data_IF_614254836023
#
_entry.id   IF_614254836023
#
_cell.length_a   1.000
_cell.length_b   1.000
_cell.length_c   1.000
_cell.angle_alpha   90.00
_cell.angle_beta   90.00
_cell.angle_gamma   90.00
#
_symmetry.space_group_name_H-M   'P 1'
#
loop_
_entity.id
_entity.type
_entity.pdbx_description
1 polymer ?
#
# COMPACT_ATOMS: atom_id res chain seq x y z
N UNK A 1 -23.11 23.15 15.93
CA UNK A 1 -21.36 23.30 16.52
C UNK A 1 -21.05 21.88 16.28
N UNK A 2 -21.09 20.85 16.79
CA UNK A 2 -20.76 19.72 16.57
C UNK A 2 -19.90 18.68 15.61
N UNK A 3 -21.30 19.10 14.66
CA UNK A 3 -21.35 18.49 13.44
C UNK A 3 -19.96 19.01 12.58
N UNK A 4 -19.85 20.56 12.61
CA UNK A 4 -18.84 21.19 11.90
C UNK A 4 -17.58 20.60 12.37
N UNK A 5 -17.61 20.46 13.49
CA UNK A 5 -16.10 20.23 14.69
C UNK A 5 -15.98 18.72 13.68
N UNK A 6 -16.63 17.83 14.31
CA UNK A 6 -16.78 16.25 13.73
C UNK A 6 -15.75 16.14 12.09
N UNK A 7 -16.26 16.95 11.29
CA UNK A 7 -15.99 16.78 9.94
C UNK A 7 -15.26 17.19 9.32
N UNK A 8 -14.65 18.94 10.36
CA UNK A 8 -13.00 19.00 10.24
C UNK A 8 -11.79 18.36 10.96
N UNK A 9 -12.25 17.82 12.03
CA UNK A 9 -11.42 16.54 12.53
C UNK A 9 -11.24 15.27 11.35
N UNK A 10 -12.44 15.33 10.67
CA UNK A 10 -12.07 13.70 10.00
C UNK A 10 -11.09 13.98 8.55
N UNK A 11 -11.67 15.52 8.25
CA UNK A 11 -10.94 16.13 7.04
C UNK A 11 -9.31 16.25 7.40
N UNK A 12 -9.21 16.88 8.49
CA UNK A 12 -7.61 16.54 8.82
C UNK A 12 -7.03 15.30 9.38
N UNK A 13 -7.72 14.12 9.38
CA UNK A 13 -7.20 12.96 9.43
C UNK A 13 -7.27 12.34 8.39
N UNK A 14 -7.70 12.32 7.38
CA UNK A 14 -7.63 11.98 5.78
C UNK A 14 -6.63 12.83 5.06
N UNK A 15 -6.16 13.90 5.85
CA UNK A 15 -4.85 14.91 4.89
C UNK A 15 -3.59 14.15 5.88
N UNK A 16 -4.05 13.45 6.59
CA UNK A 16 -2.80 13.64 7.47
C UNK A 16 -2.37 11.75 6.71
N UNK A 17 -3.29 11.35 6.58
CA UNK A 17 -2.91 10.10 5.93
C UNK A 17 -2.12 10.17 4.69
N UNK A 18 -3.24 11.00 3.58
CA UNK A 18 -2.52 11.12 2.27
C UNK A 18 -1.37 12.18 2.66
N UNK A 19 -1.42 12.92 2.79
CA UNK A 19 0.21 13.50 3.27
C UNK A 19 1.23 12.35 3.72
N UNK A 20 1.12 11.80 4.26
CA UNK A 20 2.10 10.05 4.95
C UNK A 20 2.37 9.58 3.14
N UNK A 21 1.30 9.54 2.37
CA UNK A 21 1.46 9.02 0.97
C UNK A 21 2.47 9.75 0.52
N UNK A 22 2.07 10.80 0.11
CA UNK A 22 2.64 11.64 -0.86
C UNK A 22 4.09 12.26 -0.21
N UNK A 23 4.06 12.23 0.77
CA UNK A 23 5.78 12.29 1.05
C UNK A 23 6.74 11.52 1.23
N UNK A 24 6.43 10.11 1.18
CA UNK A 24 6.70 8.74 0.66
C UNK A 24 5.89 8.20 -0.48
N UNK A 25 6.66 6.68 -0.34
CA UNK A 25 6.77 6.00 -1.69
C UNK A 25 5.16 5.79 -2.46
N UNK A 26 4.14 5.89 -1.78
CA UNK A 26 2.86 6.41 -1.93
C UNK A 26 2.37 7.35 -3.56
N UNK A 27 2.76 8.07 -2.97
CA UNK A 27 3.38 9.27 -4.12
C UNK A 27 3.17 8.81 -5.90
N UNK A 28 3.80 7.65 -5.79
CA UNK A 28 4.30 7.01 -7.26
C UNK A 28 2.91 6.42 -7.82
N UNK A 29 1.99 5.50 -6.40
CA UNK A 29 0.82 5.64 -6.98
C UNK A 29 -0.40 6.50 -6.95
N UNK A 30 -0.33 7.06 -5.66
CA UNK A 30 -1.38 8.74 -5.94
C UNK A 30 -1.19 9.93 -7.06
N UNK A 31 -0.17 10.06 -7.38
CA UNK A 31 0.68 10.97 -8.32
C UNK A 31 0.91 11.09 -9.86
N UNK A 32 1.40 9.11 -9.83
CA UNK A 32 1.60 9.18 -11.05
C UNK A 32 0.84 7.30 -11.25
N UNK A 33 1.50 6.68 -12.23
CA UNK A 33 1.23 5.02 -12.56
C UNK A 33 2.29 4.19 -12.62
N UNK A 34 3.48 4.73 -11.77
CA UNK A 34 4.55 3.86 -11.73
C UNK A 34 4.53 2.34 -10.59
N UNK A 35 3.41 2.27 -9.55
CA UNK A 35 3.43 1.34 -8.48
C UNK A 35 1.38 1.26 -9.04
N UNK A 36 0.96 0.47 -9.05
CA UNK A 36 -0.45 -0.60 -8.61
C UNK A 36 -0.67 -0.11 -7.18
N UNK A 37 0.12 -0.98 -6.37
CA UNK A 37 -0.71 -0.41 -5.32
C UNK A 37 0.78 0.39 -4.28
N UNK A 38 0.66 1.06 -3.13
CA UNK A 38 1.63 1.39 -2.36
C UNK A 38 0.35 1.46 -0.83
N UNK A 39 2.06 0.83 0.05
CA UNK A 39 1.34 0.99 1.69
C UNK A 39 1.44 2.70 2.22
N UNK A 40 0.24 2.45 3.27
CA UNK A 40 0.00 4.12 3.67
C UNK A 40 0.75 4.23 5.21
N UNK A 41 -0.35 4.25 5.83
CA UNK A 41 -0.15 3.82 7.19
C UNK A 41 -1.08 3.02 7.94
N UNK A 42 -0.12 2.14 9.18
CA UNK A 42 -0.51 1.05 10.03
C UNK A 42 -1.22 1.39 11.34
N UNK A 43 -2.31 0.37 11.69
CA UNK A 43 -2.79 0.32 12.93
C UNK A 43 -3.24 -1.04 13.58
N UNK A 44 -2.34 -0.82 15.02
CA UNK A 44 -2.64 -1.82 15.68
C UNK A 44 -3.14 -1.85 16.60
N UNK A 45 -4.59 -3.17 16.95
CA UNK A 45 -5.48 -3.23 17.75
C UNK A 45 -5.79 -4.50 18.38
N UNK A 46 -6.23 -4.53 20.01
CA UNK A 46 -5.90 -5.92 20.88
C UNK A 46 -7.22 -6.28 20.79
N UNK A 47 -7.35 -7.01 19.15
CA UNK A 47 -8.33 -7.22 18.90
C UNK A 47 -8.44 -8.50 18.01
N UNK A 48 -7.13 -9.40 18.40
CA UNK A 48 -6.79 -10.67 17.41
C UNK A 48 -6.98 -11.62 18.13
N UNK A 49 -7.76 -12.67 18.12
CA UNK A 49 -7.88 -13.76 18.64
C UNK A 49 -6.95 -14.70 18.77
N UNK A 50 -6.14 -15.06 20.08
CA UNK A 50 -4.77 -15.66 20.66
C UNK A 50 -5.06 -16.80 21.20
N UNK A 51 -6.67 -17.26 21.44
CA UNK A 51 -7.09 -18.46 21.74
C UNK A 51 -7.49 -19.42 21.25
N UNK A 52 -6.50 -20.66 20.53
CA UNK A 52 -7.25 -21.79 19.86
C UNK A 52 -8.16 -22.20 20.31
N UNK A 53 -8.50 -22.25 21.44
CA UNK A 53 -10.27 -22.95 22.34
C UNK A 53 -11.28 -21.79 21.82
N UNK A 54 -10.79 -20.70 22.11
CA UNK A 54 -12.31 -19.70 21.53
C UNK A 54 -12.71 -20.08 19.91
N UNK A 55 -11.46 -20.32 19.19
CA UNK A 55 -11.93 -20.69 17.54
C UNK A 55 -13.42 -20.64 17.10
N UNK A 56 -13.89 -21.19 18.27
CA UNK A 56 -15.16 -21.86 17.38
C UNK A 56 -17.00 -20.95 18.52
N UNK A 57 -15.88 -20.11 19.38
CA UNK A 57 -16.88 -19.48 19.52
C UNK A 57 -17.31 -18.26 18.87
N UNK A 58 -18.72 -17.75 18.98
CA UNK A 58 -19.14 -16.98 18.52
C UNK A 58 -18.77 -15.09 18.85
N UNK A 59 -18.76 -15.39 20.15
CA UNK A 59 -18.02 -13.91 20.80
C UNK A 59 -16.99 -13.88 21.38
N UNK A 60 -15.97 -13.80 20.17
CA UNK A 60 -14.62 -14.18 20.62
C UNK A 60 -13.88 -12.35 21.04
N UNK A 61 -14.90 -11.40 20.75
CA UNK A 61 -14.40 -9.99 21.10
C UNK A 61 -15.04 -9.53 22.35
N UNK A 62 -14.43 -9.24 23.23
CA UNK A 62 -14.80 -8.80 24.61
C UNK A 62 -15.35 -7.13 24.31
N UNK A 63 -16.64 -6.69 23.90
CA UNK A 63 -17.10 -5.19 24.27
C UNK A 63 -16.72 -4.49 24.88
N UNK A 64 -16.62 -4.64 26.15
CA UNK A 64 -16.45 -3.96 27.46
C UNK A 64 -14.60 -4.03 27.57
N UNK A 65 -13.57 -4.90 26.99
CA UNK A 65 -12.31 -4.73 27.14
C UNK A 65 -11.86 -4.19 25.87
N UNK A 66 -12.56 -4.33 24.63
CA UNK A 66 -12.27 -4.01 23.09
C UNK A 66 -12.81 -2.87 22.69
N UNK A 67 -14.13 -2.79 23.09
CA UNK A 67 -14.92 -1.67 22.42
C UNK A 67 -14.20 -0.38 21.60
N UNK A 68 -13.64 0.34 22.69
CA UNK A 68 -13.04 1.67 22.54
C UNK A 68 -11.82 1.16 20.87
N UNK A 69 -11.09 -0.19 21.13
CA UNK A 69 -10.90 0.15 19.61
C UNK A 69 -11.20 -0.29 18.40
N UNK A 70 -12.27 -1.17 18.70
CA UNK A 70 -13.50 -1.02 17.78
C UNK A 70 -14.39 0.58 17.29
N UNK A 71 -14.11 0.97 17.99
CA UNK A 71 -14.95 2.03 17.74
C UNK A 71 -13.56 3.05 16.78
N UNK A 72 -12.81 2.93 17.03
CA UNK A 72 -11.35 3.11 16.87
C UNK A 72 -11.18 2.77 15.29
N UNK A 73 -11.40 1.58 15.32
CA UNK A 73 -11.35 0.95 13.40
C UNK A 73 -12.64 1.17 12.80
N UNK A 74 -13.84 1.37 13.76
CA UNK A 74 -15.28 2.06 12.66
C UNK A 74 -14.78 3.52 11.74
N UNK A 75 -14.27 4.65 13.17
CA UNK A 75 -13.90 5.78 12.73
C UNK A 75 -13.31 5.87 11.64
N UNK A 76 -11.99 5.22 11.57
CA UNK A 76 -11.01 5.11 10.48
C UNK A 76 -11.52 4.37 9.27
N UNK A 77 -12.36 3.08 9.24
CA UNK A 77 -12.84 2.63 8.27
C UNK A 77 -14.14 4.00 7.57
N UNK A 78 -15.15 4.56 7.97
CA UNK A 78 -15.82 5.81 8.08
C UNK A 78 -15.04 6.80 6.99
N UNK A 79 -13.72 7.33 7.52
CA UNK A 79 -13.22 8.30 6.99
C UNK A 79 -12.59 7.73 6.12
N UNK A 80 -11.94 6.80 5.68
CA UNK A 80 -11.58 5.83 4.59
C UNK A 80 -12.34 5.67 3.01
N UNK A 81 -13.62 5.60 3.64
CA UNK A 81 -15.11 5.07 2.86
C UNK A 81 -15.28 6.93 2.16
N UNK A 82 -15.29 7.83 2.94
CA UNK A 82 -15.26 8.86 1.97
C UNK A 82 -14.38 9.64 1.14
N UNK A 83 -12.99 8.92 1.25
CA UNK A 83 -12.21 9.20 0.07
C UNK A 83 -12.60 9.46 -1.32
N UNK A 84 -13.43 9.98 -1.96
CA UNK A 84 -13.64 10.01 -3.55
C UNK A 84 -12.52 11.02 -4.23
N UNK A 85 -11.71 9.85 -4.77
CA UNK A 85 -10.38 10.12 -5.77
C UNK A 85 -10.76 9.47 -7.45
N UNK A 86 -10.83 9.89 -8.33
CA UNK A 86 -10.94 9.01 -9.67
C UNK A 86 -9.44 8.09 -9.62
N UNK A 87 -10.36 6.49 -9.89
CA UNK A 87 -9.02 6.37 -10.21
C UNK A 87 -8.24 5.56 -8.88
N UNK A 88 -8.42 6.25 -7.52
CA UNK A 88 -7.98 5.20 -6.83
C UNK A 88 -8.59 4.75 -5.63
N UNK A 89 -8.46 3.72 -4.82
CA UNK A 89 -8.97 2.84 -3.81
C UNK A 89 -8.21 3.20 -2.72
N UNK A 90 -8.45 3.56 -1.40
CA UNK A 90 -8.10 3.34 -0.01
C UNK A 90 -8.56 2.03 0.47
N UNK A 91 -7.98 1.15 1.03
CA UNK A 91 -8.04 -0.17 1.25
C UNK A 91 -7.79 -0.37 2.48
N UNK A 92 -8.19 -0.55 4.14
CA UNK A 92 -7.73 -1.19 5.12
C UNK A 92 -7.79 -2.55 5.01
N UNK A 93 -7.33 -3.29 5.51
CA UNK A 93 -7.10 -4.39 5.55
C UNK A 93 -6.21 -4.97 6.81
N UNK A 94 -6.05 -6.55 7.11
CA UNK A 94 -5.88 -6.95 8.27
C UNK A 94 -4.85 -7.62 7.82
N UNK A 95 -3.28 -7.90 7.89
CA UNK A 95 -2.26 -8.57 8.05
C UNK A 95 -2.75 -9.93 8.02
N UNK A 96 -2.43 -11.37 7.93
CA UNK A 96 -3.15 -12.47 7.96
C UNK A 96 -2.52 -12.72 9.49
N UNK A 97 -1.27 -12.43 9.49
CA UNK A 97 -0.87 -13.01 11.28
C UNK A 97 -1.06 -11.83 11.90
N UNK A 98 -1.23 -12.52 13.40
CA UNK A 98 -1.37 -11.77 14.70
C UNK A 98 0.02 -11.07 15.13
N UNK A 99 0.31 -10.52 15.88
CA UNK A 99 1.46 -10.11 16.42
C UNK A 99 1.37 -9.88 18.06
N UNK A 100 1.90 -10.43 19.51
CA UNK A 100 1.32 -10.74 20.58
C UNK A 100 0.16 -10.35 20.67
N UNK A 101 -1.13 -10.67 19.79
CA UNK A 101 -2.58 -10.32 20.57
C UNK A 101 -2.97 -9.52 19.44
N UNK A 102 -2.45 -8.53 18.68
CA UNK A 102 -2.49 -7.61 18.27
C UNK A 102 -2.82 -7.72 17.10
N UNK A 103 -3.73 -7.26 16.06
CA UNK A 103 -4.39 -7.26 14.75
C UNK A 103 -3.53 -5.80 13.81
N UNK A 104 -2.79 -6.49 13.67
CA UNK A 104 -2.28 -5.19 12.31
C UNK A 104 -3.11 -5.00 11.38
N UNK A 105 -4.01 -3.78 11.21
CA UNK A 105 -4.42 -3.24 9.99
C UNK A 105 -3.55 -2.35 9.20
N UNK A 106 -2.98 -3.12 7.90
CA UNK A 106 -2.72 -2.03 7.22
C UNK A 106 -3.76 -0.95 5.90
N UNK A 107 -3.62 0.32 5.61
CA UNK A 107 -3.79 1.12 4.74
C UNK A 107 -3.21 1.07 3.72
N UNK A 108 -3.49 0.55 2.57
CA UNK A 108 -2.92 1.05 1.26
C UNK A 108 -3.81 1.87 0.38
N UNK A 109 -2.97 2.50 -0.65
CA UNK A 109 -3.79 3.02 -1.58
C UNK A 109 -3.50 2.28 -2.99
N UNK A 110 -4.66 2.11 -4.11
CA UNK A 110 -4.55 1.09 -4.90
C UNK A 110 -4.64 2.00 -6.43
N UNK A 111 -3.66 2.05 -7.41
CA UNK A 111 -4.48 2.46 -8.91
C UNK A 111 -4.95 1.78 -9.57
N UNK A 112 -6.51 2.14 -9.38
CA UNK A 112 -7.58 1.27 -10.40
C UNK A 112 -7.07 0.76 -11.88
N UNK A 113 -6.79 1.76 -12.66
CA UNK A 113 -5.88 1.53 -14.03
C UNK A 113 -5.06 0.43 -13.97
N UNK A 114 -4.21 1.10 -12.95
CA UNK A 114 -2.59 0.14 -13.21
C UNK A 114 -2.54 -1.09 -12.41
N UNK A 115 -3.59 -0.98 -11.00
CA UNK A 115 -4.22 -2.73 -11.19
C UNK A 115 -5.23 -2.97 -12.52
N UNK A 116 -5.50 -2.83 -13.29
CA UNK A 116 -6.08 -3.34 -14.27
C UNK A 116 -4.93 -4.08 -15.23
N UNK A 117 -4.04 -2.84 -15.42
CA UNK A 117 -3.47 -3.22 -16.36
C UNK A 117 -2.41 -4.20 -16.01
N UNK A 118 -1.60 -4.31 -14.82
CA UNK A 118 -0.98 -5.64 -14.01
C UNK A 118 -1.95 -6.95 -14.11
N UNK A 119 -2.91 -6.90 -13.92
CA UNK A 119 -4.23 -7.97 -13.43
C UNK A 119 -4.41 -8.92 -15.22
N UNK A 120 -4.18 -7.86 -16.07
CA UNK A 120 -4.42 -8.58 -17.91
C UNK A 120 -2.78 -8.54 -18.32
N UNK A 121 -1.56 -8.12 -17.70
CA UNK A 121 -0.29 -8.37 -18.13
C UNK A 121 0.27 -9.61 -17.67
N UNK A 122 -0.60 -9.53 -16.32
CA UNK A 122 0.02 -11.15 -15.85
C UNK A 122 -1.18 -11.74 -15.37
N UNK A 123 -1.66 -12.37 -16.35
CA UNK A 123 -3.22 -12.91 -16.33
C UNK A 123 -2.57 -14.26 -16.14
N UNK A 124 -1.80 -14.82 -16.05
CA UNK A 124 -0.87 -16.50 -15.81
C UNK A 124 -1.13 -16.61 -14.58
N UNK A 125 -0.69 -15.46 -13.64
CA UNK A 125 -0.65 -15.59 -12.03
C UNK A 125 -1.80 -15.12 -11.18
N UNK A 126 -1.85 -13.82 -11.65
CA UNK A 126 -3.47 -13.41 -10.80
C UNK A 126 -4.66 -14.44 -11.32
N UNK A 127 -5.04 -15.19 -12.68
CA UNK A 127 -5.84 -15.95 -12.93
C UNK A 127 -5.51 -17.10 -12.27
N UNK A 128 -5.33 -17.52 -11.49
CA UNK A 128 -4.85 -18.86 -10.71
C UNK A 128 -6.04 -18.75 -9.41
N UNK A 129 -6.13 -17.32 -9.13
CA UNK A 129 -7.24 -16.59 -8.19
C UNK A 129 -8.38 -16.25 -8.32
N UNK A 130 -8.54 -16.82 -9.38
CA UNK A 130 -9.92 -16.00 -10.48
C UNK A 130 -10.11 -14.31 -10.15
N UNK A 131 -8.53 -13.58 -10.44
CA UNK A 131 -8.73 -11.76 -10.40
C UNK A 131 -8.28 -11.80 -11.84
N UNK A 132 -8.94 -10.89 -12.60
CA UNK A 132 -8.88 -10.29 -13.89
C UNK A 132 -9.69 -9.01 -13.42
N UNK A 133 -9.30 -8.01 -14.60
CA UNK A 133 -9.00 -6.54 -14.73
C UNK A 133 -10.46 -6.21 -14.74
N UNK A 134 -10.64 -5.34 -13.35
CA UNK A 134 -12.24 -4.77 -12.87
C UNK A 134 -12.58 -5.30 -11.61
N UNK A 135 -11.87 -6.71 -11.36
CA UNK A 135 -11.24 -6.99 -9.36
C UNK A 135 -11.24 -5.55 -8.33
N UNK A 136 -12.19 -5.93 -7.25
CA UNK A 136 -12.23 -4.80 -6.48
C UNK A 136 -11.41 -5.07 -5.81
N UNK A 137 -10.41 -3.56 -5.77
CA UNK A 137 -8.80 -3.80 -5.36
C UNK A 137 -8.27 -4.41 -3.60
N UNK A 138 -9.96 -4.00 -3.05
CA UNK A 138 -10.09 -4.81 -1.59
C UNK A 138 -9.83 -6.39 -1.84
N UNK A 139 -10.59 -7.41 -2.65
CA UNK A 139 -10.54 -8.65 -3.06
C UNK A 139 -9.04 -8.94 -3.63
N UNK A 140 -8.39 -8.23 -4.10
CA UNK A 140 -7.44 -8.65 -4.94
C UNK A 140 -6.24 -8.60 -3.89
N UNK A 141 -6.23 -7.69 -3.07
CA UNK A 141 -4.88 -7.21 -2.16
C UNK A 141 -5.20 -8.18 -1.06
N UNK A 142 -6.68 -8.60 -0.45
CA UNK A 142 -6.81 -9.59 0.80
C UNK A 142 -6.27 -10.87 0.49
N UNK A 143 -6.78 -11.26 -1.06
CA UNK A 143 -6.38 -12.69 -1.33
C UNK A 143 -5.17 -12.97 -1.28
N UNK A 144 -4.35 -11.89 -2.15
CA UNK A 144 -3.11 -12.40 -2.23
C UNK A 144 -2.05 -12.50 -0.41
N UNK A 145 -2.24 -11.06 0.94
CA UNK A 145 -2.51 -11.25 1.99
C UNK A 145 -2.64 -12.67 2.82
N UNK A 146 -3.78 -13.70 2.41
CA UNK A 146 -4.46 -14.76 2.99
C UNK A 146 -3.71 -16.09 1.98
N UNK A 147 -2.77 -15.88 0.82
CA UNK A 147 -2.29 -17.32 0.21
C UNK A 147 -1.35 -17.29 1.12
N UNK A 148 -0.63 -18.52 -0.10
CA UNK A 148 0.64 -19.19 0.89
C UNK A 148 1.69 -17.95 0.66
N UNK A 149 2.78 -18.46 1.34
CA UNK A 149 4.01 -17.38 1.53
C UNK A 149 4.69 -16.84 0.48
N UNK A 150 5.08 -17.70 -0.74
CA UNK A 150 5.38 -17.76 -2.10
C UNK A 150 4.74 -17.09 -2.92
N UNK A 151 3.45 -16.80 -3.00
CA UNK A 151 2.03 -16.87 -3.56
C UNK A 151 2.49 -14.92 -3.49
N UNK A 152 1.99 -15.12 -2.05
CA UNK A 152 2.13 -13.75 -1.27
C UNK A 152 2.84 -12.68 -1.80
N UNK A 153 4.33 -13.13 -1.78
CA UNK A 153 5.58 -12.10 -2.43
C UNK A 153 5.72 -11.88 -3.06
N UNK A 154 5.46 -12.74 -4.40
CA UNK A 154 4.94 -12.75 -5.59
C UNK A 154 4.50 -11.58 -6.06
N UNK A 155 3.32 -12.03 -5.37
CA UNK A 155 1.61 -11.17 -5.94
C UNK A 155 1.89 -9.74 -5.22
N UNK A 156 2.47 -9.05 -4.45
CA UNK A 156 3.11 -8.27 -3.86
C UNK A 156 4.21 -7.40 -4.43
N UNK A 157 5.41 -7.83 -4.76
CA UNK A 157 6.10 -7.36 -5.12
C UNK A 157 5.86 -6.64 -6.53
N UNK A 158 4.73 -7.66 -7.44
CA UNK A 158 3.81 -7.01 -8.73
C UNK A 158 3.16 -6.33 -8.36
N UNK A 159 2.20 -5.80 -7.19
CA UNK A 159 1.46 -4.82 -6.99
C UNK A 159 2.17 -3.38 -6.53
N UNK A 160 3.55 -3.74 -5.76
CA UNK A 160 3.81 -2.77 -5.86
C UNK A 160 5.33 -2.21 -7.09
N UNK A 161 4.99 -2.45 -7.98
CA UNK A 161 5.23 -2.31 -9.19
C UNK A 161 6.49 -2.19 -9.66
N UNK A 162 7.46 -3.54 -9.10
CA UNK A 162 8.84 -4.55 -8.95
C UNK A 162 8.84 -4.86 -10.61
N UNK A 163 9.97 -5.08 -10.80
CA UNK A 163 10.57 -5.59 -12.26
C UNK A 163 10.79 -6.89 -12.23
N UNK A 164 10.14 -7.75 -12.85
CA UNK A 164 9.65 -9.51 -13.16
C UNK A 164 11.11 -10.12 -12.05
N UNK A 165 12.33 -9.86 -12.79
CA UNK A 165 13.80 -10.27 -12.73
C UNK A 165 13.86 -9.79 -10.93
N UNK A 166 13.24 -9.13 -10.12
CA UNK A 166 13.59 -8.78 -9.02
C UNK A 166 12.51 -9.87 -8.28
N UNK A 167 11.11 -9.49 -8.61
CA UNK A 167 10.37 -10.25 -8.32
C UNK A 167 10.60 -11.64 -8.23
N UNK A 168 11.12 -12.34 -9.14
CA UNK A 168 11.50 -14.07 -9.31
C UNK A 168 12.80 -13.96 -8.46
N UNK A 169 13.84 -12.91 -7.72
CA UNK A 169 14.83 -13.49 -7.29
C UNK A 169 14.64 -13.14 -5.90
N UNK A 170 13.74 -12.11 -5.40
CA UNK A 170 13.31 -12.18 -4.30
C UNK A 170 12.32 -13.05 -4.03
N UNK A 171 11.70 -13.75 -4.69
CA UNK A 171 11.18 -14.79 -4.03
C UNK A 171 11.93 -16.42 -3.81
N UNK A 172 12.50 -16.64 -5.26
CA UNK A 172 13.46 -17.87 -5.29
C UNK A 172 14.27 -17.25 -3.63
N UNK A 173 15.03 -16.03 -3.30
CA UNK A 173 15.97 -16.31 -2.15
C UNK A 173 15.24 -16.28 -0.78
N UNK A 174 14.06 -16.32 -1.14
CA UNK A 174 13.46 -16.67 0.60
C UNK A 174 13.21 -17.67 -0.06
N UNK A 175 12.61 -18.98 -0.62
CA UNK A 175 12.76 -20.04 -1.27
C UNK A 175 13.77 -20.83 -0.43
N UNK A 176 15.13 -20.58 -1.01
CA UNK A 176 16.70 -20.84 -0.63
C UNK A 176 16.74 -20.57 0.79
N UNK A 177 16.88 -19.46 1.33
CA UNK A 177 17.16 -19.35 2.54
C UNK A 177 16.17 -20.00 3.66
N UNK A 178 14.58 -20.45 3.34
CA UNK A 178 13.94 -21.50 4.08
C UNK A 178 14.05 -22.67 4.18
N UNK A 179 14.72 -23.30 2.64
CA UNK A 179 15.44 -24.63 2.49
C UNK A 179 16.89 -24.85 3.50
N UNK A 180 17.75 -24.08 3.21
CA UNK A 180 19.35 -23.56 3.15
C UNK A 180 19.44 -23.37 4.93
N UNK A 181 18.79 -22.75 5.39
CA UNK A 181 18.90 -21.20 6.20
C UNK A 181 20.26 -20.84 6.14
N UNK A 182 20.56 -20.16 4.80
CA UNK A 182 21.90 -19.07 4.11
C UNK A 182 21.30 -18.25 3.88
N UNK A 183 21.30 -16.81 4.24
CA UNK A 183 20.86 -15.83 3.68
C UNK A 183 21.82 -15.58 1.84
N UNK A 184 20.40 -15.10 1.41
CA UNK A 184 20.57 -15.26 -0.23
C UNK A 184 21.18 -13.57 0.06
N UNK A 185 22.80 -13.18 -0.85
CA UNK A 185 23.35 -11.50 -0.84
C UNK A 185 22.63 -11.23 -2.04
N UNK A 186 22.28 -9.67 -1.51
CA UNK A 186 21.47 -8.72 -2.50
C UNK A 186 22.16 -7.32 -2.85
N UNK A 187 21.50 -6.57 -4.05
CA UNK A 187 21.93 -5.29 -3.72
C UNK A 187 20.23 -4.77 -3.88
N UNK A 188 20.47 -3.08 -3.70
CA UNK A 188 19.13 -2.61 -3.55
C UNK A 188 18.73 -1.34 -4.76
N UNK A 189 17.89 -1.54 -5.22
CA UNK A 189 17.60 -0.57 -6.20
C UNK A 189 16.54 0.44 -5.47
N UNK A 190 17.14 1.79 -5.40
CA UNK A 190 16.79 3.01 -4.25
C UNK A 190 15.71 3.68 -5.01
N UNK A 191 15.07 4.50 -4.94
CA UNK A 191 14.44 5.60 -5.83
C UNK A 191 13.93 6.76 -4.74
N UNK A 192 14.47 7.72 -4.62
CA UNK A 192 14.11 8.73 -3.85
C UNK A 192 12.31 9.16 -3.53
N UNK A 193 11.73 9.80 -2.68
CA UNK A 193 10.85 10.23 -1.94
C UNK A 193 11.18 11.59 -1.51
N UNK A 194 9.92 12.48 -1.37
CA UNK A 194 10.16 13.61 -1.09
C UNK A 194 11.12 14.03 0.51
N UNK A 195 10.32 12.81 1.15
CA UNK A 195 10.76 12.70 2.70
C UNK A 195 12.68 12.06 2.47
N UNK A 196 13.32 11.43 2.00
CA UNK A 196 14.55 10.34 1.76
C UNK A 196 14.74 10.07 0.71
N UNK A 197 16.00 10.49 0.54
CA UNK A 197 16.63 9.50 -0.64
C UNK A 197 16.49 8.53 -0.69
N UNK A 198 16.13 7.46 0.19
CA UNK A 198 16.65 6.46 0.29
C UNK A 198 15.50 5.68 1.34
N UNK A 199 15.37 4.17 1.35
CA UNK A 199 14.66 3.12 2.09
C UNK A 199 12.59 3.18 2.24
N UNK A 200 12.56 3.74 1.25
CA UNK A 200 11.07 3.65 1.30
C UNK A 200 10.62 3.02 -0.07
N UNK A 201 10.98 3.39 -1.01
CA UNK A 201 10.72 3.04 -2.61
C UNK A 201 11.93 1.74 -3.12
N UNK A 202 11.70 1.00 -2.58
CA UNK A 202 13.13 -0.41 -2.83
C UNK A 202 13.01 -1.60 -3.30
N UNK A 203 13.62 -2.30 -4.40
CA UNK A 203 13.58 -3.34 -4.42
C UNK A 203 14.85 -4.34 -4.43
N UNK A 204 15.18 -5.47 -4.21
CA UNK A 204 16.61 -6.59 -3.85
C UNK A 204 16.67 -6.69 -5.47
N UNK A 205 17.75 -7.07 -5.53
CA UNK A 205 18.17 -7.74 -6.87
C UNK A 205 19.69 -8.88 -6.24
N UNK A 206 19.89 -9.34 -7.30
CA UNK A 206 21.10 -10.06 -7.36
C UNK A 206 22.32 -9.39 -7.54
N UNK A 207 22.80 -9.95 -6.25
CA UNK A 207 24.48 -8.94 -6.20
C UNK A 207 25.66 -8.79 -7.35
N UNK A 208 25.28 -10.32 -8.86
CA UNK A 208 25.95 -10.25 -10.07
C UNK A 208 25.42 -9.29 -10.99
N UNK A 209 23.73 -8.82 -10.68
CA UNK A 209 23.24 -8.63 -11.43
C UNK A 209 23.21 -6.85 -11.84
N UNK A 210 23.59 -6.01 -12.78
CA UNK A 210 23.41 -4.40 -13.59
C UNK A 210 22.22 -4.46 -14.05
N UNK A 211 21.61 -3.69 -13.13
CA UNK A 211 20.29 -2.86 -13.38
C UNK A 211 19.92 -2.59 -14.74
N UNK A 212 19.41 -2.76 -15.61
CA UNK A 212 19.25 -2.30 -16.88
C UNK A 212 18.16 -0.62 -17.41
N UNK A 213 18.39 -0.66 -18.46
CA UNK A 213 17.77 0.87 -19.26
C UNK A 213 16.19 0.21 -18.82
N UNK A 214 15.89 -0.77 -19.21
CA UNK A 214 14.58 -1.54 -19.18
C UNK A 214 14.78 -2.44 -18.59
N UNK A 215 14.04 -2.74 -17.30
CA UNK A 215 13.16 -2.11 -16.47
C UNK A 215 13.42 -1.09 -15.81
N UNK A 216 14.58 -0.62 -15.16
CA UNK A 216 14.68 -0.08 -14.11
C UNK A 216 15.32 1.39 -13.52
N UNK A 217 15.97 1.68 -15.30
CA UNK A 217 15.63 3.32 -15.30
C UNK A 217 14.61 3.61 -15.85
N UNK A 218 14.21 3.49 -16.28
CA UNK A 218 12.41 3.22 -16.89
C UNK A 218 11.93 3.63 -15.67
N UNK A 219 11.52 2.91 -14.99
CA UNK A 219 11.00 3.58 -12.98
C UNK A 219 11.70 4.24 -12.79
N UNK A 220 13.30 4.47 -12.57
CA UNK A 220 13.48 5.48 -11.88
C UNK A 220 13.27 7.28 -12.67
N UNK A 221 13.10 7.07 -14.05
CA UNK A 221 13.00 8.49 -14.57
C UNK A 221 11.87 8.50 -14.63
N UNK A 222 10.86 7.57 -14.51
CA UNK A 222 9.61 8.06 -14.42
C UNK A 222 8.92 8.50 -12.90
N UNK A 223 9.42 8.37 -12.00
CA UNK A 223 9.40 8.04 -10.63
C UNK A 223 10.01 9.46 -10.26
N UNK A 224 11.34 10.12 -10.58
CA UNK A 224 11.62 11.20 -10.47
C UNK A 224 10.79 12.33 -11.17
N UNK A 225 10.26 12.41 -12.23
CA UNK A 225 9.40 13.31 -13.06
C UNK A 225 8.31 13.23 -11.77
N UNK A 226 7.66 12.43 -11.43
CA UNK A 226 6.73 12.66 -10.72
C UNK A 226 6.73 13.28 -9.25
N UNK A 227 7.74 12.46 -8.61
CA UNK A 227 8.59 13.61 -7.66
C UNK A 227 8.85 15.12 -7.76
N UNK A 228 9.41 15.44 -8.45
CA UNK A 228 9.90 17.11 -8.78
C UNK A 228 8.30 17.66 -9.54
N UNK A 229 7.49 16.71 -10.09
CA UNK A 229 6.21 17.86 -10.30
C UNK A 229 5.59 17.62 -8.62
N UNK A 230 5.53 17.08 -8.05
CA UNK A 230 5.12 17.03 -6.56
C UNK A 230 5.52 18.11 -5.63
N UNK A 231 7.17 18.27 -6.12
CA UNK A 231 7.58 19.70 -5.26
C UNK A 231 7.17 20.58 -5.73
N UNK A 232 6.95 20.82 -7.09
CA UNK A 232 6.62 22.01 -7.71
C UNK A 232 5.49 22.74 -7.29
N UNK A 233 4.38 21.62 -6.82
CA UNK A 233 3.10 22.12 -6.47
C UNK A 233 2.90 21.81 -4.74
N UNK A 234 3.36 21.09 -4.34
CA UNK A 234 3.03 20.59 -2.93
C UNK A 234 3.26 21.99 -2.24
N UNK A 235 3.46 22.77 -2.26
CA UNK A 235 3.51 24.30 -1.56
C UNK A 235 2.14 25.49 -1.19
N UNK A 236 1.15 24.88 -3.04
CA UNK A 236 0.07 25.96 -3.08
C UNK A 236 -0.48 25.50 -2.20
N UNK A 237 -0.68 23.81 -1.70
CA UNK A 237 -1.74 23.52 -0.93
C UNK A 237 -1.39 23.17 1.00
N UNK A 238 -0.24 23.78 1.30
CA UNK A 238 0.29 24.10 2.54
C UNK A 238 -0.91 24.54 3.46
N UNK A 239 -1.34 24.73 4.27
CA UNK A 239 -1.69 24.98 5.55
C UNK A 239 -0.97 26.24 6.13
N UNK A 240 -1.47 26.95 7.04
CA UNK A 240 -0.72 28.06 7.78
C UNK A 240 0.29 27.10 9.05
N UNK A 241 -0.40 25.81 9.31
CA UNK A 241 0.18 25.01 9.91
C UNK A 241 1.35 24.31 9.72
N UNK A 242 1.64 24.71 8.29
CA UNK A 242 2.55 23.34 7.57
C UNK A 242 1.96 21.74 7.09
N UNK A 243 1.06 21.76 7.29
CA UNK A 243 -0.01 20.56 7.26
C UNK A 243 -0.31 20.33 5.90
N UNK A 244 -0.47 19.26 4.92
CA UNK A 244 -1.15 19.41 3.82
C UNK A 244 -2.79 19.32 3.59
N UNK A 245 -3.12 19.92 2.33
CA UNK A 245 -4.42 19.97 2.37
C UNK A 245 -4.46 18.57 1.19
N UNK A 246 -3.90 17.43 1.41
CA UNK A 246 -3.35 16.38 0.26
C UNK A 246 -4.88 15.97 -0.63
N UNK A 247 -5.65 16.26 0.04
CA UNK A 247 -7.27 15.26 -0.93
C UNK A 247 -7.47 16.60 -1.53
N UNK A 248 -7.59 18.10 -1.44
CA UNK A 248 -7.52 18.79 -2.18
C UNK A 248 -6.17 18.72 -3.47
N UNK A 249 -5.35 18.40 -3.19
CA UNK A 249 -3.60 18.54 -4.21
C UNK A 249 -4.18 17.42 -4.72
N UNK A 250 -4.63 16.12 -4.60
CA UNK A 250 -4.88 14.84 -5.07
C UNK A 250 -5.98 15.01 -5.86
N UNK A 251 -7.16 15.81 -5.74
CA UNK A 251 -8.43 15.68 -6.49
C UNK A 251 -7.88 16.82 -7.72
N UNK A 252 -6.98 17.66 -7.92
CA UNK A 252 -6.81 18.60 -8.49
C UNK A 252 -5.45 18.38 -9.45
N UNK A 253 -4.77 17.51 -8.61
CA UNK A 253 -3.20 16.59 -9.90
C UNK A 253 -3.60 14.98 -10.02
N UNK A 254 -4.43 14.41 -9.47
CA UNK A 254 -4.08 13.00 -9.42
C UNK A 254 -4.66 12.89 -11.03
N UNK A 255 -3.86 12.20 -11.94
CA UNK A 255 -4.40 12.18 -13.29
C UNK A 255 -5.80 11.67 -13.60
N UNK A 256 -6.55 11.78 -14.64
CA UNK A 256 -7.65 11.03 -14.68
C UNK A 256 -7.78 10.02 -15.18
N UNK A 257 -7.94 9.03 -15.13
CA UNK A 257 -7.64 7.47 -15.58
C UNK A 257 -7.81 7.92 -17.42
N UNK A 258 -7.18 7.44 -18.46
CA UNK A 258 -7.32 7.55 -19.18
C UNK A 258 -7.71 6.63 -20.31
N UNK A 259 -9.26 6.83 -19.98
CA UNK A 259 -10.18 5.79 -21.09
C UNK A 259 -9.52 4.99 -21.84
#
# INVERSE_FOLDING_TARGET
QTAGMQNAYERYFIDSILQYGLDHEALYTMLGSVKPMSSLVSFSFPVANTDTVSSVKADVVDRKQQGASLDRLFVIQQALNKIDLPDLRFVMLPYRASYEGDRIMQINVVRVSALDSLLKVRESFFGQFGLVPGADPAVVVNTLEFNDRYERLRGYGYLFGYPDYAVDFFVKAFQEDDVTGNFVERNFFQIPTQTREDGYFVYAYPKGHTPTVEPDSAIYYKAQRILNRYRDIRDNYLNADSTLQAYNLLRDHAAPARR
#
